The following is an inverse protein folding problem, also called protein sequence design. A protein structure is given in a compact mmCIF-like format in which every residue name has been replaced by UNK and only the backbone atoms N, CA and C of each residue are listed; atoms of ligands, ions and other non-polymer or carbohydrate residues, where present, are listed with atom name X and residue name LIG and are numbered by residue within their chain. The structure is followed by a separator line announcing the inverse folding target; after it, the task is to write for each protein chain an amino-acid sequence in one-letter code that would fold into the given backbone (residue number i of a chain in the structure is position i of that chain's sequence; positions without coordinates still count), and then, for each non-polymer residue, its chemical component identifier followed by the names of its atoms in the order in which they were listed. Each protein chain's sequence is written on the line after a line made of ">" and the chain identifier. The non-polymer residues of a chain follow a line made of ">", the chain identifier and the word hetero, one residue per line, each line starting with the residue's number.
data_IF_413262201790
#
_entry.id   IF_413262201790
#
_cell.length_a   1.000
_cell.length_b   1.000
_cell.length_c   1.000
_cell.angle_alpha   90.00
_cell.angle_beta   90.00
_cell.angle_gamma   90.00
#
_symmetry.space_group_name_H-M   'P 1'
#
loop_
_entity.id
_entity.type
_entity.pdbx_description
1 polymer ?
#
# COMPACT_ATOMS: atom_id res chain seq x y z
N UNK A 1 11.63 15.69 -0.21
CA UNK A 1 10.81 15.11 -0.81
C UNK A 1 10.93 13.82 0.35
N UNK A 2 9.63 13.52 0.63
CA UNK A 2 9.31 12.25 1.75
C UNK A 2 8.38 11.95 1.27
N UNK A 3 8.19 10.33 1.11
CA UNK A 3 7.47 9.45 0.58
C UNK A 3 6.98 8.23 1.44
N UNK A 4 6.35 7.64 1.70
CA UNK A 4 5.85 6.88 2.23
C UNK A 4 4.98 5.53 1.02
N UNK A 5 5.71 4.68 1.38
CA UNK A 5 5.00 3.27 0.05
C UNK A 5 4.79 2.35 0.98
N UNK A 6 3.42 1.88 0.34
CA UNK A 6 2.97 0.40 0.88
C UNK A 6 2.39 -0.42 0.17
N UNK A 7 2.87 -1.54 0.30
CA UNK A 7 2.08 -2.78 -0.31
C UNK A 7 0.32 -2.95 0.48
N UNK A 8 0.02 -2.80 -0.34
CA UNK A 8 -1.49 -2.90 0.52
C UNK A 8 -2.80 -2.44 -0.28
N UNK A 9 -3.86 -2.81 -0.58
CA UNK A 9 -4.83 -3.74 0.17
C UNK A 9 -4.69 -5.00 0.00
N UNK A 10 -3.76 -5.71 -1.43
CA UNK A 10 -4.10 -7.03 -2.17
C UNK A 10 -3.37 -8.00 -0.79
N UNK A 11 -4.18 -8.70 -0.92
CA UNK A 11 -3.97 -10.17 -0.16
C UNK A 11 -2.66 -10.57 0.54
N UNK A 12 -1.55 -10.35 0.39
CA UNK A 12 -0.04 -10.81 0.90
C UNK A 12 0.89 -9.63 0.98
N UNK A 13 1.81 -10.28 1.89
CA UNK A 13 3.02 -9.42 1.86
C UNK A 13 3.26 -8.23 2.11
N UNK A 14 2.43 -7.50 3.27
CA UNK A 14 2.31 -6.26 3.06
C UNK A 14 3.24 -5.99 3.95
N UNK A 15 3.82 -4.77 3.55
CA UNK A 15 5.44 -4.00 3.96
C UNK A 15 5.00 -2.25 3.69
N UNK A 16 5.94 -1.48 4.29
CA UNK A 16 5.97 -0.18 4.37
C UNK A 16 7.38 0.21 4.25
N UNK A 17 8.00 0.91 2.88
CA UNK A 17 9.18 1.41 2.99
C UNK A 17 9.37 3.41 2.45
N UNK A 18 9.74 3.67 2.99
CA UNK A 18 10.12 4.99 3.21
C UNK A 18 11.33 5.52 2.32
N UNK A 19 11.07 6.92 1.48
CA UNK A 19 11.99 7.52 0.84
C UNK A 19 12.22 8.82 1.62
N UNK A 20 13.64 9.24 1.80
CA UNK A 20 13.53 10.85 1.82
C UNK A 20 14.68 11.10 1.07
N UNK A 21 14.15 12.29 0.60
CA UNK A 21 15.33 13.04 -0.48
C UNK A 21 16.15 12.12 -1.55
N UNK A 22 15.32 10.95 -2.06
CA UNK A 22 16.11 10.20 -2.76
C UNK A 22 16.83 8.59 -2.30
N UNK A 23 16.52 9.01 -1.31
CA UNK A 23 17.24 7.57 -0.10
C UNK A 23 15.80 6.61 0.38
N UNK A 24 16.39 5.77 0.56
CA UNK A 24 15.42 4.38 1.62
C UNK A 24 16.18 4.25 2.55
N UNK A 25 15.50 4.98 3.44
CA UNK A 25 15.60 5.28 4.87
C UNK A 25 15.13 4.48 5.79
N UNK A 26 13.87 3.23 5.38
CA UNK A 26 13.58 2.67 6.35
C UNK A 26 12.43 1.93 5.13
N UNK A 27 13.04 0.45 5.70
CA UNK A 27 11.29 -0.54 5.06
C UNK A 27 11.24 -1.52 6.02
N UNK A 28 10.11 -1.99 6.14
CA UNK A 28 9.81 -3.61 7.12
C UNK A 28 8.43 -3.84 6.62
N UNK A 29 8.41 -5.11 6.73
CA UNK A 29 7.34 -6.25 6.55
C UNK A 29 6.40 -6.39 7.50
N UNK A 30 5.21 -6.32 7.49
CA UNK A 30 4.20 -6.39 8.32
C UNK A 30 4.19 -7.84 9.24
N UNK A 31 4.29 -8.80 8.56
CA UNK A 31 4.58 -10.02 9.44
C UNK A 31 5.96 -9.97 10.60
N UNK A 32 6.43 -9.57 10.33
CA UNK A 32 7.98 -9.42 11.15
C UNK A 32 7.23 -8.86 12.76
N UNK A 33 6.06 -7.87 12.33
CA UNK A 33 5.50 -7.49 13.69
C UNK A 33 4.26 -8.56 14.24
N UNK A 34 3.78 -9.24 13.59
CA UNK A 34 2.20 -9.59 13.48
C UNK A 34 2.30 -11.14 13.70
N UNK A 35 3.94 -11.85 13.30
CA UNK A 35 4.82 -12.89 13.17
C UNK A 35 3.61 -14.48 12.25
N UNK A 36 2.15 -13.62 11.97
CA UNK A 36 1.85 -14.46 10.63
C UNK A 36 2.69 -14.51 9.71
N UNK A 37 2.95 -15.61 9.08
CA UNK A 37 3.61 -15.46 7.76
C UNK A 37 2.69 -14.85 6.29
N UNK A 38 3.12 -14.19 5.54
CA UNK A 38 3.07 -13.71 4.61
C UNK A 38 1.59 -12.78 4.78
N UNK A 39 1.68 -12.09 6.25
CA UNK A 39 0.54 -11.15 6.63
C UNK A 39 -0.93 -10.97 6.21
N UNK A 40 -2.12 -12.40 5.52
CA UNK A 40 -2.22 -12.27 4.77
C UNK A 40 -3.84 -11.53 5.35
N UNK A 41 -4.35 -10.61 4.60
CA UNK A 41 -5.25 -9.66 4.93
C UNK A 41 -4.75 -9.29 6.50
N UNK A 42 -3.63 -8.94 6.50
CA UNK A 42 -3.41 -7.87 7.35
C UNK A 42 -3.02 -6.44 7.06
N UNK A 43 -3.84 -5.32 7.31
CA UNK A 43 -2.84 -3.91 6.96
C UNK A 43 -2.11 -3.94 7.58
N UNK A 44 -0.84 -3.30 6.85
CA UNK A 44 0.55 -2.65 7.52
C UNK A 44 0.80 -1.64 8.60
N UNK A 45 -0.29 -2.00 9.52
CA UNK A 45 -0.64 -1.19 10.92
C UNK A 45 1.04 -0.84 11.33
N UNK A 46 1.58 -2.04 12.29
CA UNK A 46 3.08 -2.17 12.68
C UNK A 46 3.60 -1.73 11.95
N UNK A 47 4.36 -2.00 10.86
CA UNK A 47 5.58 -1.34 10.06
C UNK A 47 5.27 -0.03 9.81
N UNK A 48 3.67 0.45 9.31
CA UNK A 48 3.54 1.93 8.93
C UNK A 48 3.45 3.27 10.56
N UNK A 49 3.62 2.05 11.54
CA UNK A 49 3.89 3.31 13.16
C UNK A 49 5.26 2.87 13.02
N UNK A 50 5.97 1.85 12.50
CA UNK A 50 7.29 1.67 13.21
C UNK A 50 8.05 2.74 12.36
N UNK A 51 7.10 2.86 10.83
CA UNK A 51 7.88 3.71 10.34
C UNK A 51 7.76 5.83 10.21
N UNK A 52 6.43 5.84 10.71
CA UNK A 52 6.99 6.83 11.68
C UNK A 52 7.62 7.51 12.79
N UNK A 53 7.19 6.71 13.76
CA UNK A 53 8.17 6.85 14.96
C UNK A 53 9.45 6.61 14.79
N UNK A 54 10.84 5.72 13.25
CA UNK A 54 11.77 6.36 13.20
C UNK A 54 11.99 7.67 12.90
N UNK A 55 10.98 8.32 11.91
CA UNK A 55 10.85 9.23 11.15
C UNK A 55 11.07 10.17 11.74
N UNK A 56 10.22 10.01 13.30
CA UNK A 56 9.96 11.60 14.53
C UNK A 56 11.36 11.31 15.17
N UNK A 57 11.75 9.79 15.26
CA UNK A 57 13.39 9.83 16.43
C UNK A 57 14.58 10.76 15.93
N UNK A 58 14.98 9.70 14.46
CA UNK A 58 15.64 9.92 13.32
C UNK A 58 16.06 11.26 12.50
N UNK A 59 15.33 11.86 12.13
CA UNK A 59 14.92 12.71 11.21
C UNK A 59 14.04 14.08 11.64
N UNK A 60 13.48 13.73 13.18
CA UNK A 60 12.19 15.19 13.14
C UNK A 60 11.17 15.37 12.63
N UNK A 61 10.93 14.39 11.52
CA UNK A 61 9.81 14.51 10.67
C UNK A 61 8.55 13.47 11.11
N UNK A 62 7.59 14.48 11.35
CA UNK A 62 6.37 13.72 11.20
C UNK A 62 5.06 13.61 10.64
N UNK A 63 4.39 12.44 10.77
CA UNK A 63 3.48 12.36 9.78
C UNK A 63 2.68 14.01 8.64
N UNK A 64 2.92 14.61 9.39
CA UNK A 64 2.37 15.84 8.35
C UNK A 64 3.15 16.89 7.25
N UNK A 65 4.67 16.45 7.47
CA UNK A 65 5.62 16.94 6.68
C UNK A 65 5.60 15.89 5.80
N UNK A 66 5.16 14.93 5.64
CA UNK A 66 5.19 13.52 4.55
C UNK A 66 4.47 14.39 3.36
N UNK A 67 5.19 14.35 2.31
CA UNK A 67 4.64 15.19 1.23
C UNK A 67 3.91 14.23 0.46
N UNK A 68 4.05 12.66 -0.01
CA UNK A 68 3.02 11.60 -0.28
C UNK A 68 3.05 9.97 0.07
N UNK A 69 2.33 9.90 0.18
CA UNK A 69 1.84 8.25 0.52
C UNK A 69 1.57 7.46 -0.76
N UNK A 70 2.18 6.25 -0.88
CA UNK A 70 1.76 5.62 -2.41
C UNK A 70 0.96 3.88 -1.79
N UNK A 71 0.36 3.58 -2.75
CA UNK A 71 -0.26 1.98 -2.81
C UNK A 71 0.36 1.73 -4.05
N UNK A 72 0.82 0.45 -4.29
CA UNK A 72 1.49 -0.31 -5.52
C UNK A 72 0.16 -0.99 -6.17
N UNK A 73 -0.83 -0.39 -6.22
CA UNK A 73 -1.71 -1.03 -6.69
C UNK A 73 -2.52 0.05 -7.61
N UNK A 74 -2.91 0.12 -8.38
CA UNK A 74 -3.81 1.06 -9.49
C UNK A 74 -5.68 0.67 -9.40
N UNK A 75 -6.39 1.05 -9.00
CA UNK A 75 -7.51 0.51 -8.69
C UNK A 75 -8.24 0.89 -10.21
N UNK A 76 -8.05 2.01 -10.65
CA UNK A 76 -8.68 1.42 -12.29
C UNK A 76 -7.94 0.68 -13.45
N UNK A 77 -7.08 0.30 -13.09
CA UNK A 77 -6.47 -0.49 -14.35
C UNK A 77 -7.21 -1.46 -14.28
N UNK A 78 -7.81 -2.22 -12.85
CA UNK A 78 -8.28 -3.37 -12.92
C UNK A 78 -9.46 -3.69 -13.77
N UNK A 79 -9.80 -5.03 -14.40
CA UNK A 79 -11.02 -5.24 -15.50
C UNK A 79 -12.01 -5.12 -14.59
N UNK A 80 -13.44 -4.51 -14.90
CA UNK A 80 -14.62 -5.24 -14.03
C UNK A 80 -14.60 -6.08 -13.66
N UNK A 81 -14.54 -7.08 -14.27
CA UNK A 81 -15.00 -8.68 -14.04
C UNK A 81 -14.36 -9.03 -12.59
N UNK A 82 -12.74 -8.68 -12.74
CA UNK A 82 -12.05 -8.69 -11.33
C UNK A 82 -12.93 -7.96 -10.27
N UNK A 83 -12.76 -6.43 -10.21
CA UNK A 83 -13.40 -5.31 -9.40
C UNK A 83 -14.52 -6.11 -8.84
N UNK A 84 -15.79 -6.64 -9.43
CA UNK A 84 -16.99 -7.52 -8.96
C UNK A 84 -16.48 -8.59 -8.46
N UNK A 85 -14.99 -9.34 -9.12
CA UNK A 85 -14.92 -10.62 -7.97
C UNK A 85 -14.59 -10.39 -6.38
N UNK A 86 -13.64 -8.89 -6.73
CA UNK A 86 -13.45 -8.60 -5.24
C UNK A 86 -14.21 -7.89 -4.24
N UNK A 87 -16.09 -7.09 -4.72
CA UNK A 87 -16.92 -7.02 -3.85
C UNK A 87 -17.30 -8.72 -3.21
N UNK A 88 -17.59 -9.24 -4.25
CA UNK A 88 -18.07 -10.68 -3.68
C UNK A 88 -16.98 -11.39 -2.51
N UNK A 89 -15.58 -11.14 -2.82
CA UNK A 89 -14.21 -12.11 -2.01
C UNK A 89 -14.36 -11.01 -0.81
N UNK A 90 -14.72 -9.82 -0.54
CA UNK A 90 -14.36 -9.13 0.60
C UNK A 90 -15.31 -9.07 1.41
N UNK A 91 -16.91 -9.81 1.12
CA UNK A 91 -18.13 -10.30 1.31
C UNK A 91 -17.93 -11.49 2.22
N UNK A 92 -17.26 -12.06 1.71
CA UNK A 92 -16.98 -13.83 1.73
C UNK A 92 -15.77 -13.92 2.97
N UNK A 93 -14.79 -13.36 1.98
CA UNK A 93 -14.00 -13.06 2.97
C UNK A 93 -13.89 -12.97 5.12
N UNK A 94 -14.88 -11.83 5.09
CA UNK A 94 -15.33 -11.07 6.75
C UNK A 94 -16.57 -11.96 7.15
N UNK A 95 -16.54 -12.94 6.45
CA UNK A 95 -17.55 -14.28 7.48
C UNK A 95 -16.49 -15.38 7.65
N UNK A 96 -15.62 -15.43 6.85
CA UNK A 96 -14.94 -16.64 7.87
C UNK A 96 -13.83 -16.14 9.13
N UNK A 97 -13.41 -14.67 8.64
CA UNK A 97 -12.35 -14.57 10.10
C UNK A 97 -13.12 -13.65 11.23
N UNK A 98 -13.22 -14.46 12.55
CA UNK A 98 -13.56 -13.82 13.65
C UNK A 98 -12.59 -12.50 13.83
N UNK A 99 -13.04 -11.53 14.05
CA UNK A 99 -12.82 -10.24 15.43
C UNK A 99 -11.68 -9.49 14.68
N UNK A 100 -12.63 -7.97 14.15
CA UNK A 100 -11.55 -6.30 13.93
C UNK A 100 -13.01 -6.44 14.12
N UNK A 101 -12.43 -5.65 15.73
CA UNK A 101 -13.48 -4.74 16.98
C UNK A 101 -13.54 -2.83 16.02
N UNK A 102 -13.65 -2.75 15.02
CA UNK A 102 -13.53 -1.46 14.19
C UNK A 102 -14.63 -1.34 13.06
N UNK A 103 -15.40 -0.36 13.73
CA UNK A 103 -16.87 -0.09 13.01
C UNK A 103 -18.31 -0.62 13.32
N UNK A 104 -18.45 0.45 13.92
CA UNK A 104 -20.15 0.18 14.15
C UNK A 104 -20.90 -0.28 12.99
N UNK A 105 -21.41 -1.82 12.73
CA UNK A 105 -22.09 -2.21 11.54
C UNK A 105 -21.99 -4.22 11.62
N UNK A 106 -22.25 -4.82 11.36
CA UNK A 106 -22.47 -6.05 11.35
C UNK A 106 -21.08 -6.16 9.78
N UNK A 107 -20.38 -7.25 10.17
CA UNK A 107 -19.00 -7.67 9.57
C UNK A 107 -19.89 -7.68 7.84
N UNK A 108 -21.04 -8.13 7.34
CA UNK A 108 -21.82 -8.29 6.31
C UNK A 108 -21.68 -6.62 5.55
N UNK A 109 -21.70 -5.64 6.64
CA UNK A 109 -22.05 -4.63 6.16
C UNK A 109 -20.33 -3.82 5.96
N UNK A 110 -19.75 -4.17 6.68
CA UNK A 110 -17.93 -4.11 6.57
C UNK A 110 -17.53 -4.80 5.56
N UNK A 111 -18.08 -5.79 5.00
CA UNK A 111 -17.46 -6.29 3.54
C UNK A 111 -18.33 -5.94 2.48
N UNK A 112 -19.42 -5.28 2.20
CA UNK A 112 -20.27 -4.57 1.11
C UNK A 112 -19.47 -3.52 1.38
N UNK A 113 -19.22 -2.72 2.28
CA UNK A 113 -18.45 -1.17 2.42
C UNK A 113 -17.11 -1.58 2.05
N UNK A 114 -16.17 -2.14 2.29
CA UNK A 114 -14.83 -2.63 1.77
C UNK A 114 -14.92 -3.23 0.34
N UNK A 115 -16.01 -3.62 -0.32
CA UNK A 115 -16.64 -4.44 -1.67
C UNK A 115 -16.77 -2.82 -2.50
N UNK A 116 -17.68 -2.43 -2.01
CA UNK A 116 -17.90 -1.19 -2.89
C UNK A 116 -17.04 -0.40 -2.67
N UNK A 117 -15.91 -0.09 -2.00
CA UNK A 117 -14.57 0.75 -1.92
C UNK A 117 -14.14 0.01 -3.86
N UNK A 118 -13.97 -0.83 -3.88
CA UNK A 118 -13.33 -1.41 -4.60
C UNK A 118 -14.05 -1.36 -5.79
N UNK A 119 -15.55 -1.64 -6.06
CA UNK A 119 -15.85 -1.46 -7.37
C UNK A 119 -15.91 0.47 -7.62
N UNK A 120 -15.92 1.37 -6.79
CA UNK A 120 -15.69 2.61 -6.94
C UNK A 120 -14.32 3.09 -7.28
N UNK A 121 -13.46 2.49 -7.16
CA UNK A 121 -11.76 2.82 -7.26
C UNK A 121 -11.72 3.36 -5.90
N UNK A 122 -12.51 3.63 -5.11
CA UNK A 122 -12.09 4.42 -4.10
C UNK A 122 -11.21 4.19 -2.60
N UNK A 123 -10.55 3.01 -2.72
CA UNK A 123 -9.10 2.55 -2.60
C UNK A 123 -8.65 3.44 -1.47
N UNK A 124 -7.82 4.66 -2.42
CA UNK A 124 -7.40 5.73 -2.22
C UNK A 124 -7.96 6.78 -0.76
N UNK A 125 -9.43 6.44 -0.73
CA UNK A 125 -9.84 7.39 0.52
C UNK A 125 -9.74 6.26 1.69
N UNK A 126 -9.96 5.16 1.62
CA UNK A 126 -9.76 3.60 2.73
C UNK A 126 -8.21 4.29 3.00
N UNK A 127 -6.68 3.98 2.25
CA UNK A 127 -5.77 4.30 2.37
C UNK A 127 -5.25 5.87 3.46
N UNK A 128 -6.05 6.80 2.92
CA UNK A 128 -6.56 8.27 3.97
C UNK A 128 -7.18 7.63 5.25
N UNK A 129 -7.93 7.27 5.22
CA UNK A 129 -8.41 6.77 6.52
C UNK A 129 -7.41 5.90 7.46
N UNK A 130 -6.50 5.27 6.71
CA UNK A 130 -6.01 4.12 7.09
C UNK A 130 -4.74 4.55 7.58
N UNK A 131 -4.35 5.35 6.98
CA UNK A 131 -2.74 6.71 7.32
C UNK A 131 -2.87 7.63 8.52
N UNK A 132 -4.31 8.48 8.45
CA UNK A 132 -5.06 8.78 9.60
C UNK A 132 -5.05 8.34 11.06
N UNK A 133 -5.65 6.96 10.95
CA UNK A 133 -6.06 6.30 12.31
C UNK A 133 -4.27 5.88 12.78
N UNK A 134 -3.23 5.15 12.01
CA UNK A 134 -1.99 5.11 12.49
C UNK A 134 -1.19 6.04 13.06
N UNK A 135 -1.35 7.36 11.74
CA UNK A 135 -1.14 8.78 12.96
C UNK A 135 -1.43 8.83 14.36
N UNK A 136 -2.64 8.94 14.44
CA UNK A 136 -3.50 9.24 15.83
C UNK A 136 -3.19 8.34 16.64
N UNK A 137 -3.17 7.09 16.36
CA UNK A 137 -2.35 5.69 17.62
C UNK A 137 -1.22 6.18 18.17
N UNK A 138 -0.09 6.71 17.44
CA UNK A 138 0.67 7.53 18.23
C UNK A 138 1.11 9.31 18.32
N UNK A 139 0.12 9.24 18.53
CA UNK A 139 0.03 10.77 18.87
C UNK A 139 -0.33 11.85 18.09
N UNK A 140 -0.05 11.94 17.09
CA UNK A 140 0.18 12.63 15.70
C UNK A 140 -0.97 12.69 14.66
N UNK A 141 -0.91 13.91 13.97
CA UNK A 141 -2.34 14.10 13.14
C UNK A 141 -1.65 14.10 11.52
N UNK A 142 -2.55 14.23 10.75
CA UNK A 142 -1.60 14.34 9.19
C UNK A 142 -2.80 15.35 8.10
N UNK A 143 -2.32 16.05 7.38
CA UNK A 143 -3.42 16.87 6.57
C UNK A 143 -4.74 16.20 6.12
N UNK A 144 -5.47 17.61 6.14
CA UNK A 144 -6.82 16.68 5.54
C UNK A 144 -6.91 16.42 3.89
N UNK A 145 -5.68 17.01 3.20
CA UNK A 145 -5.78 16.69 1.95
C UNK A 145 -4.54 16.07 1.94
N UNK A 146 -4.16 14.62 2.43
CA UNK A 146 -3.02 13.65 2.55
C UNK A 146 -3.13 13.35 0.80
N UNK A 147 -2.23 13.17 0.52
CA UNK A 147 -1.76 12.74 -1.12
C UNK A 147 -1.39 11.03 -1.20
N UNK A 148 -2.44 10.50 -1.87
CA UNK A 148 -2.13 9.31 -1.89
C UNK A 148 -2.02 8.79 -3.79
N UNK A 149 -0.93 8.44 -4.16
CA UNK A 149 -0.26 8.32 -5.06
C UNK A 149 -0.48 6.30 -5.56
N UNK A 150 -1.72 6.48 -6.39
CA UNK A 150 -1.42 4.83 -6.91
C UNK A 150 -0.60 4.59 -7.61
N UNK A 151 0.43 3.47 -8.05
CA UNK A 151 1.08 3.45 -8.99
C UNK A 151 0.93 1.90 -9.19
N UNK A 152 0.73 1.28 -10.46
CA UNK A 152 0.54 0.43 -11.21
C UNK A 152 1.43 -0.90 -10.61
N UNK A 153 1.45 -2.19 -9.99
CA UNK A 153 1.85 -3.05 -9.85
C UNK A 153 3.49 -3.38 -9.75
N UNK A 154 3.00 -3.72 -11.55
CA UNK A 154 4.26 -4.14 -12.29
C UNK A 154 5.34 -2.80 -12.23
N UNK A 155 4.72 -1.54 -12.46
CA UNK A 155 6.15 -0.48 -12.37
C UNK A 155 6.70 -0.43 -10.73
N UNK A 156 5.53 -0.69 -9.96
CA UNK A 156 6.13 -0.83 -8.71
C UNK A 156 7.33 -1.80 -8.39
N UNK A 157 7.17 -3.01 -9.08
CA UNK A 157 8.14 -4.18 -8.95
C UNK A 157 9.90 -3.21 -9.82
N UNK A 158 9.44 -2.83 -11.12
CA UNK A 158 10.10 -2.11 -11.58
C UNK A 158 10.87 -1.46 -11.27
N UNK A 159 10.50 0.14 -10.75
CA UNK A 159 10.89 0.84 -10.32
C UNK A 159 11.82 0.26 -8.68
N UNK A 160 11.20 -0.51 -8.26
CA UNK A 160 11.99 -0.98 -6.77
C UNK A 160 13.47 -1.72 -7.15
N UNK A 161 13.57 -2.56 -8.74
CA UNK A 161 14.88 -2.87 -9.22
C UNK A 161 15.76 -1.91 -9.73
N UNK A 162 15.19 -1.11 -10.53
CA UNK A 162 15.75 0.03 -11.66
C UNK A 162 15.80 0.96 -10.62
N UNK A 163 16.10 1.97 -9.76
CA UNK A 163 16.01 3.44 -8.65
C UNK A 163 17.06 2.60 -8.12
N UNK A 164 17.48 1.46 -7.36
CA UNK A 164 18.46 0.75 -6.50
C UNK A 164 19.83 0.17 -7.57
N UNK A 165 19.80 -0.20 -8.70
CA UNK A 165 20.68 -0.56 -9.49
C UNK A 165 21.79 0.16 -10.15
N UNK A 166 21.45 1.47 -10.15
CA UNK A 166 23.14 2.07 -10.57
C UNK A 166 22.93 2.00 -12.01
N UNK A 167 21.98 1.93 -12.25
CA UNK A 167 22.20 2.41 -13.89
C UNK A 167 21.45 3.24 -14.39
N UNK A 168 21.49 4.27 -15.60
CA UNK A 168 20.57 5.30 -15.89
C UNK A 168 19.96 5.04 -17.35
N UNK A 169 20.47 3.89 -18.01
CA UNK A 169 19.88 3.06 -18.98
C UNK A 169 19.50 1.75 -18.62
N UNK A 170 18.14 0.80 -18.74
CA UNK A 170 18.17 -0.50 -18.97
C UNK A 170 17.09 -0.89 -19.17
N UNK A 171 17.07 -2.65 -19.34
CA UNK A 171 15.67 -3.19 -19.39
C UNK A 171 15.41 -3.86 -18.27
N UNK A 172 14.21 -4.01 -18.18
CA UNK A 172 14.11 -4.06 -16.84
C UNK A 172 12.82 -5.48 -17.25
N UNK A 173 12.78 -6.91 -16.59
CA UNK A 173 11.73 -7.33 -16.99
C UNK A 173 11.13 -8.07 -15.14
N UNK A 174 9.89 -7.82 -15.53
CA UNK A 174 8.92 -8.31 -14.01
C UNK A 174 8.31 -9.02 -14.46
N UNK A 175 8.20 -10.30 -13.66
CA UNK A 175 7.99 -11.64 -14.01
C UNK A 175 7.00 -11.80 -12.08
N UNK A 176 5.82 -12.11 -12.13
CA UNK A 176 5.20 -12.21 -11.61
C UNK A 176 3.76 -13.29 -11.71
N UNK A 177 3.32 -13.37 -10.18
CA UNK A 177 1.78 -14.65 -10.30
C UNK A 177 1.35 -13.40 -11.26
N UNK A 178 0.36 -12.08 -11.09
CA UNK A 178 -0.26 -11.16 -11.51
C UNK A 178 -0.20 -9.69 -11.14
N UNK A 179 0.00 -8.58 -11.85
CA UNK A 179 -0.48 -7.44 -11.44
C UNK A 179 -1.83 -7.47 -11.76
N UNK A 180 -2.26 -6.41 -12.26
CA UNK A 180 -3.92 -5.27 -12.17
C UNK A 180 -4.34 -6.51 -13.51
N UNK A 181 -3.65 -6.63 -15.12
CA UNK A 181 -4.06 -7.61 -15.55
C UNK A 181 -2.94 -7.96 -16.58
N UNK A 182 -1.67 -8.12 -16.13
CA UNK A 182 -0.24 -8.74 -16.54
C UNK A 182 0.26 -9.33 -15.60
N UNK A 183 0.69 -10.67 -16.52
CA UNK A 183 1.79 -11.00 -15.16
C UNK A 183 3.27 -10.87 -15.79
N UNK A 184 3.59 -10.55 -16.63
CA UNK A 184 4.97 -10.00 -17.30
C UNK A 184 4.77 -8.61 -17.78
N UNK A 185 5.62 -7.90 -17.71
CA UNK A 185 6.41 -6.41 -18.49
C UNK A 185 7.17 -6.38 -18.92
N UNK A 186 7.73 -5.84 -20.02
CA UNK A 186 9.01 -5.67 -20.79
C UNK A 186 9.32 -4.15 -20.39
N UNK A 187 10.12 -3.44 -19.06
CA UNK A 187 10.44 -1.87 -19.53
C UNK A 187 11.56 -1.31 -20.32
N UNK A 188 11.66 -0.46 -21.15
CA UNK A 188 12.94 0.37 -21.14
C UNK A 188 12.68 1.09 -20.46
N UNK A 189 13.50 1.58 -20.11
CA UNK A 189 14.37 2.70 -18.55
C UNK A 189 15.02 3.68 -19.01
N UNK A 190 14.97 4.59 -18.83
CA UNK A 190 15.84 5.56 -19.37
C UNK A 190 16.10 6.51 -18.52
N UNK A 191 16.87 7.40 -17.98
CA UNK A 191 17.00 8.35 -16.58
C UNK A 191 15.73 8.67 -15.86
N UNK A 192 15.32 7.32 -15.36
CA UNK A 192 14.08 7.35 -14.99
C UNK A 192 12.58 7.69 -15.66
N UNK A 193 12.42 7.24 -17.13
CA UNK A 193 11.05 7.20 -18.04
C UNK A 193 11.38 6.00 -17.70
N UNK A 194 10.20 5.42 -17.83
CA UNK A 194 9.38 3.95 -18.05
C UNK A 194 8.80 3.78 -18.92
#
# INVERSE_FOLDING_TARGET
>A
MIAIGFNWPHEHDHAVGVIVDGELVFASEEERWTRHKHSPGEPPINALKQALLFLRRKYEIKPKDVDAYAVNWDPKLFPINHRLRRLIDSTLLLSSRTRLGLLEGGLVTAGLRIGSLYLRGDILDLARRFVRSVAHSIGEDVPDNIKIIPVPHHLAHAASAYYFSGFNDATVLTVDGSGEFEATVVWRVRDGEF
#
